data_IF_275075080772
#
_entry.id   IF_275075080772
#
_cell.length_a   1.000
_cell.length_b   1.000
_cell.length_c   1.000
_cell.angle_alpha   90.00
_cell.angle_beta   90.00
_cell.angle_gamma   90.00
#
_symmetry.space_group_name_H-M   'P 1'
#
loop_
_entity.id
_entity.type
_entity.pdbx_description
1 polymer ?
#
# COMPACT_ATOMS: atom_id res chain seq x y z
N UNK A 1 13.82 9.21 20.18
CA UNK A 1 13.50 9.56 19.27
C UNK A 1 12.56 7.98 19.06
N UNK A 2 12.98 6.95 18.20
CA UNK A 2 12.33 5.89 17.18
C UNK A 2 11.11 4.97 18.28
N UNK A 3 11.41 5.51 19.84
CA UNK A 3 10.39 4.38 20.94
C UNK A 3 9.55 5.20 20.76
N UNK A 4 9.42 6.90 21.09
CA UNK A 4 8.33 7.76 21.50
C UNK A 4 7.32 7.59 19.65
N UNK A 5 7.15 7.48 18.91
CA UNK A 5 6.78 7.57 17.58
C UNK A 5 6.15 5.72 17.22
N UNK A 6 6.62 4.94 18.04
CA UNK A 6 5.82 3.95 18.22
C UNK A 6 4.93 3.83 19.46
N UNK A 7 5.32 4.37 20.30
CA UNK A 7 4.15 4.67 21.44
C UNK A 7 3.10 5.81 21.29
N UNK A 8 3.21 6.66 20.11
CA UNK A 8 2.54 7.68 19.76
C UNK A 8 0.85 6.90 18.64
N UNK A 9 2.17 5.68 17.63
CA UNK A 9 1.24 4.86 16.48
C UNK A 9 0.03 4.27 17.63
N UNK A 10 0.85 3.65 18.51
CA UNK A 10 -0.05 2.31 19.54
C UNK A 10 -1.28 3.52 20.07
N UNK A 11 -1.07 4.44 20.56
CA UNK A 11 -2.05 5.27 21.20
C UNK A 11 -3.16 5.98 20.07
N UNK A 12 -2.53 6.05 18.86
CA UNK A 12 -3.33 6.62 17.63
C UNK A 12 -4.49 6.04 17.40
N UNK A 13 -3.94 4.06 16.99
CA UNK A 13 -4.97 3.11 17.02
C UNK A 13 -6.19 2.69 17.69
N UNK A 14 -5.97 3.16 19.51
CA UNK A 14 -6.97 3.35 20.55
C UNK A 14 -8.00 4.07 20.20
N UNK A 15 -8.02 4.83 19.39
CA UNK A 15 -9.12 6.08 19.58
C UNK A 15 -10.16 5.69 18.39
N UNK A 16 -9.87 4.20 17.12
CA UNK A 16 -10.97 4.22 16.44
C UNK A 16 -11.67 3.62 17.01
N UNK A 17 -12.65 3.90 17.96
CA UNK A 17 -14.02 2.80 18.79
C UNK A 17 -14.69 3.22 17.77
N UNK A 18 -14.67 1.67 16.79
CA UNK A 18 -15.98 1.20 15.87
C UNK A 18 -17.21 1.21 17.09
N UNK A 19 -18.26 2.35 16.73
CA UNK A 19 -19.43 1.49 17.24
C UNK A 19 -20.24 0.37 15.99
N UNK A 20 -20.10 -0.51 16.30
CA UNK A 20 -19.81 -2.04 15.91
C UNK A 20 -22.20 -2.12 15.22
N UNK A 21 -22.42 -1.22 14.44
CA UNK A 21 -23.35 -1.57 13.99
C UNK A 21 -23.59 -2.88 13.21
N UNK A 22 -24.49 -3.94 14.35
CA UNK A 22 -24.44 -5.43 13.48
C UNK A 22 -25.17 -4.99 12.25
N UNK A 23 -24.61 -5.15 10.95
CA UNK A 23 -25.30 -5.41 9.36
C UNK A 23 -25.11 -6.06 8.95
N UNK A 24 -25.73 -7.10 8.56
CA UNK A 24 -25.72 -8.43 7.65
C UNK A 24 -24.64 -7.94 6.30
N UNK A 25 -24.23 -7.95 5.87
CA UNK A 25 -23.32 -8.18 4.71
C UNK A 25 -23.81 -9.08 3.80
N UNK A 26 -23.81 -8.93 3.00
CA UNK A 26 -23.89 -10.55 1.78
C UNK A 26 -23.36 -9.79 0.60
N UNK A 27 -22.33 -10.47 -0.03
CA UNK A 27 -21.43 -10.85 -0.98
C UNK A 27 -22.05 -11.75 -2.25
N UNK A 28 -21.72 -10.97 -3.21
CA UNK A 28 -22.74 -12.08 -4.61
C UNK A 28 -21.71 -11.63 -5.97
N UNK A 29 -21.29 -12.26 -6.87
CA UNK A 29 -21.03 -11.50 -7.94
C UNK A 29 -22.35 -10.99 -9.32
N UNK A 30 -21.57 -10.28 -10.31
CA UNK A 30 -22.51 -9.90 -11.29
C UNK A 30 -23.14 -10.91 -11.86
N UNK A 31 -24.43 -10.65 -12.18
CA UNK A 31 -25.53 -11.26 -13.25
C UNK A 31 -25.76 -12.20 -12.23
N UNK A 32 -25.59 -12.82 -11.24
CA UNK A 32 -26.07 -13.55 -10.39
C UNK A 32 -27.58 -13.27 -9.66
N UNK A 33 -28.02 -13.56 -9.02
CA UNK A 33 -29.26 -13.91 -7.41
C UNK A 33 -28.77 -14.09 -6.25
N UNK A 34 -29.20 -12.61 -5.74
CA UNK A 34 -28.97 -12.80 -4.45
C UNK A 34 -30.43 -12.61 -3.59
N UNK A 35 -30.48 -13.33 -2.17
CA UNK A 35 -31.92 -12.85 -1.56
C UNK A 35 -30.99 -12.77 -0.12
N UNK A 36 -31.97 -11.27 0.43
CA UNK A 36 -31.49 -10.58 1.29
C UNK A 36 -32.94 -10.89 2.17
N UNK A 37 -32.62 -11.18 3.76
CA UNK A 37 -33.50 -11.55 4.53
C UNK A 37 -33.20 -10.86 5.72
N UNK A 38 -34.51 -10.29 6.34
CA UNK A 38 -35.23 -9.35 7.18
C UNK A 38 -35.85 -10.40 7.93
N UNK A 39 -36.15 -10.14 9.48
CA UNK A 39 -36.75 -11.52 10.37
C UNK A 39 -37.92 -10.55 10.44
N UNK A 40 -39.13 -11.56 10.38
CA UNK A 40 -40.21 -10.95 11.11
C UNK A 40 -40.44 -10.60 12.04
N UNK A 41 -40.82 -9.47 12.61
CA UNK A 41 -40.79 -9.01 14.16
C UNK A 41 -42.34 -8.92 14.40
N UNK A 42 -43.53 -9.17 13.53
CA UNK A 42 -44.81 -8.72 13.65
C UNK A 42 -45.42 -10.10 13.95
N UNK A 43 -46.18 -10.16 14.91
CA UNK A 43 -47.03 -11.33 15.18
C UNK A 43 -48.51 -11.51 14.78
N UNK A 44 -48.66 -10.27 14.10
CA UNK A 44 -49.71 -10.12 13.27
C UNK A 44 -49.76 -9.68 11.92
N UNK A 45 -50.89 -9.57 11.02
CA UNK A 45 -50.61 -8.90 9.59
C UNK A 45 -50.58 -7.66 9.58
N UNK A 46 -49.19 -7.62 9.04
CA UNK A 46 -48.83 -5.27 9.42
C UNK A 46 -48.12 -5.23 7.51
N UNK A 47 -48.23 -4.18 6.85
CA UNK A 47 -47.36 -3.67 6.05
C UNK A 47 -46.16 -3.33 6.60
N UNK A 48 -45.61 -4.44 5.56
CA UNK A 48 -44.54 -4.87 5.63
C UNK A 48 -43.72 -4.16 4.30
N UNK A 49 -42.38 -3.53 3.93
CA UNK A 49 -42.08 -2.79 2.97
C UNK A 49 -40.40 -3.27 2.53
N UNK A 50 -39.67 -3.23 1.84
CA UNK A 50 -38.30 -2.89 1.36
C UNK A 50 -38.06 -1.80 0.83
N UNK A 51 -36.72 -1.34 1.08
CA UNK A 51 -36.51 -0.08 0.35
C UNK A 51 -35.29 0.01 0.08
N UNK A 52 -34.35 0.80 -0.49
CA UNK A 52 -33.46 1.52 -1.06
C UNK A 52 -32.70 1.73 -0.70
N UNK A 53 -31.40 2.71 -0.10
CA UNK A 53 -30.69 3.87 0.31
C UNK A 53 -29.86 4.26 -0.89
N UNK A 54 -30.73 5.29 -1.94
CA UNK A 54 -30.18 5.72 -2.67
C UNK A 54 -29.46 7.03 -2.72
N UNK A 55 -28.46 7.12 -3.74
CA UNK A 55 -27.90 8.41 -3.53
C UNK A 55 -27.35 9.36 -2.20
N UNK A 56 -27.02 8.51 -1.19
CA UNK A 56 -26.54 8.63 0.26
C UNK A 56 -27.83 10.13 0.66
N UNK A 57 -29.02 9.86 -0.26
CA UNK A 57 -29.78 11.05 0.52
C UNK A 57 -31.19 11.02 0.71
N UNK A 58 -31.85 9.58 -0.38
CA UNK A 58 -33.18 9.22 -0.55
C UNK A 58 -33.65 7.84 -0.35
N UNK A 59 -34.11 7.93 0.81
CA UNK A 59 -34.56 6.38 0.77
C UNK A 59 -35.68 6.26 -0.25
N UNK A 60 -35.69 4.83 -0.56
CA UNK A 60 -36.61 4.51 -2.24
C UNK A 60 -37.33 3.42 -1.82
N UNK A 61 -38.86 3.13 -2.24
CA UNK A 61 -39.56 1.87 -2.02
C UNK A 61 -38.92 1.09 -3.06
N UNK A 62 -39.08 -0.58 -2.85
CA UNK A 62 -38.77 -1.40 -4.11
C UNK A 62 -40.36 -1.87 -3.95
N UNK A 63 -40.87 -2.30 -2.71
CA UNK A 63 -41.79 -3.62 -2.62
C UNK A 63 -42.54 -3.48 -1.15
N UNK A 64 -43.91 -3.56 -1.30
CA UNK A 64 -44.58 -3.83 0.18
C UNK A 64 -45.79 -5.06 0.15
N UNK A 65 -46.46 -5.75 0.93
CA UNK A 65 -47.00 -6.60 1.34
C UNK A 65 -47.31 -6.47 2.57
N UNK A 66 -49.01 -7.15 2.69
CA UNK A 66 -49.48 -6.93 4.09
C UNK A 66 -49.38 -7.93 5.19
N UNK A 67 -49.31 -8.99 4.85
CA UNK A 67 -49.58 -10.43 5.51
C UNK A 67 -48.18 -11.71 4.48
N UNK A 68 -48.03 -12.71 5.03
CA UNK A 68 -47.36 -13.44 4.53
C UNK A 68 -47.26 -14.01 2.67
N UNK A 69 -49.01 -14.18 3.12
CA UNK A 69 -49.48 -14.88 2.17
C UNK A 69 -50.15 -13.73 0.85
N UNK A 70 -50.08 -12.81 0.80
CA UNK A 70 -50.49 -11.85 0.33
C UNK A 70 -49.31 -11.13 -0.63
N UNK A 71 -49.64 -11.26 -2.26
CA UNK A 71 -49.03 -10.64 -3.02
C UNK A 71 -48.46 -9.53 -2.84
N UNK A 72 -46.97 -9.66 -3.45
CA UNK A 72 -46.62 -7.73 -2.99
C UNK A 72 -46.45 -7.36 -4.24
N UNK A 73 -46.71 -5.76 -3.54
CA UNK A 73 -47.06 -4.83 -4.75
C UNK A 73 -45.61 -4.05 -4.58
N UNK A 74 -45.40 -3.64 -6.00
CA UNK A 74 -43.67 -2.87 -6.37
C UNK A 74 -43.98 -1.09 -6.57
N UNK A 75 -43.09 -0.99 -6.04
CA UNK A 75 -43.18 0.67 -6.59
C UNK A 75 -42.52 1.12 -7.61
N UNK A 76 -42.44 2.26 -8.17
CA UNK A 76 -42.23 3.30 -9.50
C UNK A 76 -40.89 2.54 -9.94
N UNK A 77 -40.48 2.23 -10.76
CA UNK A 77 -39.58 1.81 -11.56
C UNK A 77 -38.76 0.48 -11.04
N UNK A 78 -39.49 -0.45 -10.36
CA UNK A 78 -39.50 -1.71 -9.46
C UNK A 78 -40.04 -2.87 -10.49
N UNK A 79 -41.09 -2.29 -10.66
CA UNK A 79 -42.05 -3.48 -11.89
C UNK A 79 -41.57 -4.20 -12.76
N UNK A 80 -39.84 -4.40 -13.46
CA UNK A 80 -39.17 -5.08 -14.63
C UNK A 80 -39.01 -6.62 -14.13
N UNK A 81 -39.58 -7.14 -13.11
CA UNK A 81 -39.24 -8.07 -12.48
C UNK A 81 -37.57 -8.49 -12.22
N UNK A 82 -36.96 -7.55 -11.69
CA UNK A 82 -35.64 -7.44 -11.64
C UNK A 82 -35.51 -7.88 -9.83
N UNK A 83 -36.65 -7.35 -9.31
CA UNK A 83 -36.64 -7.77 -7.36
C UNK A 83 -37.81 -8.72 -7.55
N UNK A 84 -37.99 -9.34 -6.66
CA UNK A 84 -38.65 -10.26 -5.91
C UNK A 84 -39.14 -10.08 -4.69
N UNK A 85 -40.22 -10.06 -3.66
CA UNK A 85 -40.22 -10.06 -2.55
C UNK A 85 -41.16 -11.12 -2.25
N UNK A 86 -40.68 -11.86 -1.23
CA UNK A 86 -41.76 -12.99 -0.39
C UNK A 86 -41.85 -13.11 0.73
N UNK A 87 -42.37 -14.12 1.79
CA UNK A 87 -42.22 -14.22 2.89
C UNK A 87 -42.49 -15.19 3.73
N UNK A 88 -42.51 -15.96 4.73
CA UNK A 88 -43.09 -16.85 5.59
C UNK A 88 -43.33 -16.31 6.99
N UNK A 89 -43.21 -17.34 7.70
CA UNK A 89 -43.85 -16.63 9.20
C UNK A 89 -43.12 -15.93 10.09
N UNK A 90 -41.23 -16.35 9.75
CA UNK A 90 -40.61 -15.88 10.87
C UNK A 90 -39.40 -14.75 9.72
N UNK A 91 -39.65 -14.91 8.30
CA UNK A 91 -38.66 -13.98 7.37
C UNK A 91 -39.09 -13.55 6.67
N UNK A 92 -38.54 -12.30 6.26
CA UNK A 92 -39.15 -11.33 5.11
C UNK A 92 -38.18 -11.24 4.19
N UNK A 93 -38.47 -11.82 2.77
CA UNK A 93 -36.68 -11.54 1.75
C UNK A 93 -37.29 -10.46 0.41
N UNK A 94 -36.16 -10.21 0.16
CA UNK A 94 -36.18 -9.58 -1.20
C UNK A 94 -34.57 -10.35 -2.01
N UNK A 95 -35.68 -10.67 -3.03
CA UNK A 95 -34.50 -11.39 -3.89
C UNK A 95 -34.26 -10.33 -5.10
N UNK A 96 -32.99 -10.28 -5.42
CA UNK A 96 -32.31 -9.31 -6.43
C UNK A 96 -31.91 -10.45 -7.61
N UNK A 97 -32.25 -10.04 -8.87
CA UNK A 97 -32.17 -11.18 -9.96
C UNK A 97 -31.17 -10.21 -10.75
N UNK A 98 -30.16 -10.86 -11.71
CA UNK A 98 -29.39 -10.26 -12.97
C UNK A 98 -28.84 -9.10 -12.28
N UNK A 99 -28.23 -8.99 -11.04
CA UNK A 99 -27.71 -8.48 -10.40
C UNK A 99 -26.28 -7.68 -10.97
N UNK A 100 -26.24 -6.44 -10.44
CA UNK A 100 -25.05 -5.29 -11.28
C UNK A 100 -24.76 -4.14 -10.14
N UNK A 101 -23.58 -3.79 -10.22
CA UNK A 101 -22.76 -2.42 -9.85
C UNK A 101 -23.97 -1.53 -8.93
N UNK A 102 -25.02 -1.07 -9.83
CA UNK A 102 -26.44 0.05 -9.46
C UNK A 102 -26.95 -1.04 -8.34
N UNK A 103 -26.88 -2.03 -8.16
CA UNK A 103 -27.57 -2.45 -6.86
C UNK A 103 -27.39 -2.77 -5.25
N UNK A 104 -25.88 -1.76 -5.90
CA UNK A 104 -24.91 -1.83 -4.48
C UNK A 104 -25.42 -0.93 -3.52
N UNK A 105 -25.54 -0.94 -2.41
CA UNK A 105 -26.19 -0.27 -1.04
C UNK A 105 -26.41 -1.03 0.19
N UNK A 106 -27.44 0.10 0.78
CA UNK A 106 -27.85 -0.12 2.03
C UNK A 106 -29.21 -0.05 1.66
N UNK A 107 -29.74 -1.49 2.04
CA UNK A 107 -31.44 -1.79 2.00
C UNK A 107 -32.04 -1.70 3.31
N UNK A 108 -33.48 -1.51 3.62
CA UNK A 108 -33.98 -1.38 4.32
C UNK A 108 -35.32 -1.83 4.49
N UNK A 109 -35.51 -2.88 5.39
CA UNK A 109 -37.16 -3.30 5.86
C UNK A 109 -37.52 -3.07 7.11
N UNK A 110 -39.03 -2.67 6.65
CA UNK A 110 -39.75 -2.39 7.99
C UNK A 110 -41.15 -2.85 7.87
N UNK A 111 -41.78 -2.35 8.87
CA UNK A 111 -42.65 -3.13 9.71
C UNK A 111 -43.64 -1.77 10.00
N UNK A 112 -44.85 -2.06 9.60
CA UNK A 112 -46.05 -0.64 10.20
C UNK A 112 -46.85 -1.22 11.63
N UNK A 113 -46.07 -1.25 12.53
CA UNK A 113 -46.75 -1.73 13.76
C UNK A 113 -47.71 -0.97 14.96
N UNK A 114 -48.84 -0.68 15.54
CA UNK A 114 -49.71 -0.02 16.14
C UNK A 114 -49.24 1.35 15.95
N UNK A 115 -49.20 1.89 14.38
CA UNK A 115 -49.40 3.45 13.58
C UNK A 115 -47.74 3.72 13.74
N UNK A 116 -47.33 2.55 14.09
CA UNK A 116 -45.56 3.37 14.11
C UNK A 116 -44.81 2.79 13.03
N UNK A 117 -43.52 3.09 12.16
CA UNK A 117 -42.69 1.79 11.18
C UNK A 117 -41.57 2.04 11.67
N UNK A 118 -41.21 0.80 12.07
CA UNK A 118 -39.78 0.12 12.79
C UNK A 118 -38.97 -0.42 11.12
N UNK A 119 -38.05 0.30 11.36
CA UNK A 119 -37.14 -0.21 11.01
C UNK A 119 -35.87 -1.39 10.86
N UNK A 120 -35.61 -2.17 10.00
CA UNK A 120 -34.19 -2.92 10.29
C UNK A 120 -33.22 -2.68 8.75
N UNK A 121 -32.03 -2.58 9.48
CA UNK A 121 -31.24 -2.52 8.09
C UNK A 121 -29.67 -3.44 7.81
N UNK A 122 -30.16 -4.16 6.32
CA UNK A 122 -28.94 -4.51 5.95
C UNK A 122 -28.07 -4.17 4.94
N UNK A 123 -26.44 -4.02 4.84
CA UNK A 123 -25.92 -3.60 4.00
C UNK A 123 -25.46 -4.75 3.23
N UNK A 124 -26.09 -4.34 2.19
CA UNK A 124 -25.93 -5.43 1.12
C UNK A 124 -24.40 -4.53 0.07
N UNK A 125 -23.39 -5.20 0.08
CA UNK A 125 -22.14 -4.25 -0.35
C UNK A 125 -21.46 -5.77 -1.29
N UNK A 126 -21.18 -5.36 -2.27
CA UNK A 126 -20.32 -6.06 -3.33
C UNK A 126 -18.75 -6.03 -3.17
N UNK A 127 -18.42 -7.08 -3.41
CA UNK A 127 -16.62 -6.80 -3.01
C UNK A 127 -15.97 -7.16 -4.36
N UNK A 128 -15.96 -6.71 -5.56
CA UNK A 128 -15.20 -6.65 -6.98
C UNK A 128 -13.52 -7.15 -6.63
N UNK A 129 -13.64 -8.04 -6.03
CA UNK A 129 -11.91 -8.20 -5.34
C UNK A 129 -11.36 -8.82 -6.34
N UNK A 130 -11.84 -9.15 -7.60
CA UNK A 130 -11.44 -9.87 -8.50
C UNK A 130 -10.58 -8.62 -9.27
N UNK A 131 -11.37 -7.55 -9.45
CA UNK A 131 -11.22 -6.12 -10.28
C UNK A 131 -10.16 -5.49 -9.75
N UNK A 132 -10.66 -5.00 -8.50
CA UNK A 132 -9.76 -4.05 -7.49
C UNK A 132 -8.81 -4.54 -7.13
N UNK A 133 -8.66 -5.47 -7.04
CA UNK A 133 -6.87 -6.25 -6.52
C UNK A 133 -6.60 -6.55 -7.50
N UNK A 134 -6.91 -7.20 -9.06
CA UNK A 134 -6.27 -6.84 -10.60
C UNK A 134 -5.61 -5.41 -10.79
N UNK A 135 -6.25 -4.35 -10.23
CA UNK A 135 -6.03 -3.30 -10.93
C UNK A 135 -4.93 -2.80 -9.87
N UNK A 136 -4.99 -2.86 -8.67
CA UNK A 136 -4.18 -3.07 -7.20
C UNK A 136 -2.64 -3.36 -7.73
N UNK A 137 -3.08 -4.77 -7.92
CA UNK A 137 -1.87 -6.05 -8.07
C UNK A 137 -1.26 -5.24 -9.71
N UNK A 138 -2.03 -4.70 -10.94
CA UNK A 138 -1.32 -4.45 -11.80
C UNK A 138 -0.84 -3.18 -12.05
N UNK A 139 -0.95 -1.83 -10.95
CA UNK A 139 -0.60 -1.59 -10.77
C UNK A 139 0.76 -1.28 -9.91
N UNK A 140 0.94 -2.34 -8.45
CA UNK A 140 2.08 -2.43 -7.84
C UNK A 140 2.87 -2.80 -9.11
N UNK A 141 2.61 -4.04 -10.01
CA UNK A 141 3.47 -4.82 -10.23
C UNK A 141 4.32 -3.57 -11.59
N UNK A 142 3.27 -2.96 -12.10
CA UNK A 142 4.46 -1.67 -13.46
C UNK A 142 4.91 -0.93 -12.62
N UNK A 143 4.77 -0.01 -11.13
CA UNK A 143 5.13 0.59 -10.25
C UNK A 143 6.49 0.10 -9.68
N UNK A 144 6.83 -1.54 -9.45
CA UNK A 144 8.10 -2.26 -9.16
C UNK A 144 8.99 -2.13 -9.98
N UNK A 145 8.21 -2.47 -11.69
CA UNK A 145 9.09 -2.73 -12.62
C UNK A 145 9.54 -1.11 -13.02
N UNK A 146 9.20 0.02 -12.83
CA UNK A 146 9.84 1.36 -13.33
C UNK A 146 10.86 1.39 -11.90
N UNK A 147 10.50 1.36 -10.91
CA UNK A 147 11.63 1.39 -9.70
C UNK A 147 12.83 0.91 -10.11
N UNK A 148 12.61 -0.55 -10.65
CA UNK A 148 13.70 -1.65 -10.89
C UNK A 148 14.46 -0.78 -11.99
N UNK A 149 13.87 -0.23 -12.92
CA UNK A 149 14.55 0.17 -14.37
C UNK A 149 14.88 1.74 -14.27
N UNK A 150 14.97 2.12 -13.06
CA UNK A 150 15.32 3.41 -12.75
C UNK A 150 16.56 3.05 -11.90
N UNK A 151 16.34 2.89 -11.46
CA UNK A 151 18.01 1.47 -10.27
C UNK A 151 19.04 1.41 -11.03
N UNK A 152 18.58 0.63 -12.05
CA UNK A 152 19.71 -0.02 -13.16
C UNK A 152 20.26 0.80 -13.61
N UNK A 153 19.26 2.39 -14.57
CA UNK A 153 19.65 3.06 -15.08
C UNK A 153 20.55 3.91 -14.20
N UNK A 154 20.29 4.18 -13.27
CA UNK A 154 21.89 4.95 -12.61
C UNK A 154 22.76 4.20 -11.98
N UNK A 155 22.83 2.87 -11.83
CA UNK A 155 23.59 2.01 -11.80
C UNK A 155 24.78 2.08 -12.73
N UNK A 156 24.34 1.76 -13.71
CA UNK A 156 25.18 2.02 -15.25
C UNK A 156 25.42 3.45 -15.24
N UNK A 157 24.66 4.62 -15.08
CA UNK A 157 25.60 6.07 -15.05
C UNK A 157 26.80 6.32 -14.01
N UNK A 158 25.78 5.97 -12.67
CA UNK A 158 27.51 5.71 -11.59
C UNK A 158 28.69 5.06 -12.44
N UNK A 159 28.54 3.72 -12.61
CA UNK A 159 29.59 2.79 -13.30
C UNK A 159 30.21 3.39 -14.61
N UNK A 160 29.62 4.24 -15.30
CA UNK A 160 30.26 5.14 -16.35
C UNK A 160 31.31 6.08 -16.55
N UNK A 161 30.68 7.14 -15.11
CA UNK A 161 31.12 8.01 -14.37
C UNK A 161 32.73 7.33 -13.53
N UNK A 162 32.14 6.10 -13.06
CA UNK A 162 33.61 5.74 -12.32
C UNK A 162 34.72 5.30 -12.89
N UNK A 163 33.87 4.71 -14.54
CA UNK A 163 34.91 4.44 -15.81
C UNK A 163 36.09 5.70 -15.90
N UNK A 164 34.86 7.00 -16.09
CA UNK A 164 36.19 7.60 -17.17
C UNK A 164 36.74 8.45 -15.94
N UNK A 165 36.38 8.73 -14.18
CA UNK A 165 37.16 9.16 -13.08
C UNK A 165 38.45 8.35 -13.25
N UNK A 166 38.86 6.89 -13.56
CA UNK A 166 39.76 5.81 -13.27
C UNK A 166 40.42 6.34 -14.62
N UNK A 167 40.14 6.51 -15.83
CA UNK A 167 40.49 6.82 -17.33
C UNK A 167 41.65 8.12 -17.01
N UNK A 168 40.86 9.11 -16.22
CA UNK A 168 41.34 10.17 -15.82
C UNK A 168 42.54 10.87 -15.21
N UNK A 169 41.86 9.87 -14.17
CA UNK A 169 42.84 9.21 -12.65
C UNK A 169 44.34 8.83 -13.01
N UNK A 170 44.51 7.94 -14.31
CA UNK A 170 45.93 6.84 -14.26
C UNK A 170 46.58 7.90 -15.31
N UNK A 171 45.45 8.55 -16.65
CA UNK A 171 46.38 9.76 -17.31
C UNK A 171 46.98 10.69 -16.95
N UNK A 172 46.41 11.00 -15.40
CA UNK A 172 47.41 12.39 -14.62
C UNK A 172 48.61 11.50 -14.01
N UNK A 173 48.50 10.10 -13.40
CA UNK A 173 49.55 9.56 -12.79
C UNK A 173 50.57 9.09 -14.09
N UNK A 174 50.32 8.59 -15.61
CA UNK A 174 51.24 8.33 -16.21
C UNK A 174 52.14 9.50 -16.97
N UNK A 175 51.06 10.64 -17.01
CA UNK A 175 51.47 12.01 -17.47
C UNK A 175 52.63 13.17 -16.55
N UNK A 176 52.41 12.43 -15.07
CA UNK A 176 53.42 12.64 -14.49
C UNK A 176 54.75 12.18 -14.24
N UNK A 177 54.82 10.72 -14.30
CA UNK A 177 55.87 9.75 -14.52
C UNK A 177 56.40 9.60 -15.86
N UNK A 178 56.34 10.42 -16.96
CA UNK A 178 57.24 10.76 -17.91
C UNK A 178 58.42 11.84 -17.99
N UNK A 179 57.89 13.06 -17.49
CA UNK A 179 58.76 14.10 -17.01
C UNK A 179 59.48 14.21 -16.49
N UNK A 180 60.22 12.56 -16.18
CA UNK A 180 61.66 13.04 -15.16
C UNK A 180 62.58 12.09 -15.79
N UNK A 181 62.80 12.17 -16.65
CA UNK A 181 63.87 11.53 -17.33
C UNK A 181 65.13 12.58 -17.62
N UNK A 182 65.82 13.08 -16.76
CA UNK A 182 66.96 13.80 -16.32
C UNK A 182 68.19 13.33 -16.97
N UNK A 183 68.69 13.56 -17.66
CA UNK A 183 69.96 13.31 -18.63
C UNK A 183 71.09 14.15 -17.51
N UNK A 184 71.64 12.59 -17.02
CA UNK A 184 72.45 12.90 -15.97
C UNK A 184 74.32 13.20 -17.34
N UNK A 185 74.57 14.28 -17.14
CA UNK A 185 76.17 14.01 -17.77
C UNK A 185 77.05 13.46 -16.77
N UNK A 186 77.56 12.93 -18.15
CA UNK A 186 78.82 11.51 -17.14
C UNK A 186 80.01 12.52 -17.56
N UNK A 187 80.46 13.60 -16.56
CA UNK A 187 82.04 13.80 -16.83
C UNK A 187 83.06 13.11 -15.77
N UNK A 188 83.72 12.31 -17.06
CA UNK A 188 85.03 11.97 -16.48
C UNK A 188 86.59 12.71 -16.36
N UNK A 189 86.66 12.73 -15.33
CA UNK A 189 87.40 13.86 -14.57
C UNK A 189 89.28 12.37 -14.72
N UNK A 190 90.22 13.14 -15.50
CA UNK A 190 91.69 11.92 -15.79
C UNK A 190 92.27 11.80 -14.35
N UNK A 191 92.95 10.17 -14.88
CA UNK A 191 93.47 9.73 -13.29
C UNK A 191 94.57 11.22 -12.94
N UNK A 192 95.44 10.61 -11.61
CA UNK A 192 96.59 10.68 -11.25
C UNK A 192 96.65 10.16 -9.75
N UNK A 193 97.59 9.50 -9.68
CA UNK A 193 98.60 9.24 -8.24
C UNK A 193 97.83 9.40 -6.43
N UNK A 194 97.67 8.36 -6.23
CA UNK A 194 98.53 7.78 -4.65
C UNK A 194 97.87 8.66 -3.01
N UNK A 195 97.73 8.08 -2.64
CA UNK A 195 98.13 7.73 -1.23
C UNK A 195 96.99 6.65 -0.40
N UNK A 196 97.43 5.79 -0.05
CA UNK A 196 97.15 4.70 1.58
C UNK A 196 97.85 4.78 2.60
N UNK A 197 97.74 4.22 3.85
CA UNK A 197 96.50 3.50 4.52
C UNK A 197 95.55 5.09 4.85
N UNK A 198 95.11 4.60 6.19
CA UNK A 198 94.66 4.00 7.46
C UNK A 198 93.74 4.30 8.07
N UNK A 199 92.86 3.74 9.18
CA UNK A 199 92.89 2.60 10.30
C UNK A 199 91.93 2.91 11.58
N UNK A 200 91.58 1.98 12.03
CA UNK A 200 90.88 1.56 13.39
C UNK A 200 89.93 2.47 13.58
N UNK A 201 89.08 2.01 14.34
CA UNK A 201 87.98 2.05 15.85
C UNK A 201 87.31 2.94 16.32
N UNK A 202 85.69 3.03 15.94
CA UNK A 202 85.07 2.67 16.97
C UNK A 202 85.07 3.15 18.50
N UNK A 203 84.11 4.18 18.91
CA UNK A 203 83.16 3.69 19.81
C UNK A 203 82.15 5.08 20.04
N UNK A 204 81.12 4.17 20.76
CA UNK A 204 79.75 5.22 21.26
C UNK A 204 78.85 4.17 22.26
N UNK A 205 77.90 4.98 23.10
CA UNK A 205 78.35 6.17 23.20
C UNK A 205 78.22 6.60 25.28
N UNK A 206 77.92 7.76 25.83
CA UNK A 206 77.40 7.74 27.03
C UNK A 206 77.48 8.71 27.47
N UNK A 207 76.11 9.31 28.53
CA UNK A 207 75.72 10.11 29.42
C UNK A 207 76.52 10.95 30.08
N UNK A 208 75.62 12.30 30.09
CA UNK A 208 75.15 12.89 31.23
C UNK A 208 74.20 13.75 31.79
N UNK A 209 73.22 13.59 32.19
CA UNK A 209 72.49 14.51 32.42
C UNK A 209 72.43 15.65 33.59
N UNK A 210 72.19 17.33 33.20
CA UNK A 210 72.29 17.59 34.94
C UNK A 210 71.37 18.90 34.18
N UNK A 211 70.45 19.48 35.05
CA UNK A 211 69.20 20.28 34.84
C UNK A 211 69.58 21.24 35.89
N UNK A 212 68.91 22.49 35.14
CA UNK A 212 68.21 23.49 35.60
C UNK A 212 68.36 24.35 36.71
N UNK A 213 68.68 25.80 36.72
CA UNK A 213 68.02 26.41 37.74
C UNK A 213 66.88 27.45 37.27
#
# INVERSE_FOLDING_TARGET
MRSFVLISALLLCNWVSVSGSEFQTVQVQPGQEVTLLCRNISTSPTHTFWSRFTNRTRISCISSMYKSDSKPSFCHGFQNGKYEMSSNVSTVFLTIKQVDLSDSGLYLCGFYINGHTIIHSDLFGYINLTELMSVILAAAVTVTVVLIMTIIALAVKYRKLQTAHKEQSQQNQNLHSEDLNYAALSFHPKANRNRRPASDRQLEPNVVYAATR
#
